data_IF_650618561705
#
_entry.id   IF_650618561705
#
_cell.length_a   1.000
_cell.length_b   1.000
_cell.length_c   1.000
_cell.angle_alpha   90.00
_cell.angle_beta   90.00
_cell.angle_gamma   90.00
#
_symmetry.space_group_name_H-M   'P 1'
#
loop_
_entity.id
_entity.type
_entity.pdbx_description
1 polymer ?
#
# COMPACT_ATOMS: atom_id res chain seq x y z
N UNK A 1 4.15 -2.59 3.36
CA UNK A 1 3.66 -1.06 4.25
C UNK A 1 4.60 -0.12 2.96
N UNK A 2 4.24 0.34 2.84
CA UNK A 2 4.98 1.93 2.46
C UNK A 2 5.85 2.47 3.36
N UNK A 3 6.71 2.32 3.66
CA UNK A 3 8.14 2.86 4.41
C UNK A 3 7.97 4.45 4.19
N UNK A 4 7.08 4.95 5.36
CA UNK A 4 7.04 6.00 5.64
C UNK A 4 8.21 6.83 5.42
N UNK A 5 9.11 7.73 4.31
CA UNK A 5 10.07 8.51 4.43
C UNK A 5 10.30 9.60 5.33
N UNK A 6 11.46 9.18 6.71
CA UNK A 6 11.28 9.96 7.54
C UNK A 6 12.09 11.22 7.10
N UNK A 7 12.75 11.10 6.01
CA UNK A 7 13.49 12.12 5.25
C UNK A 7 12.59 13.52 4.65
N UNK A 8 11.87 12.61 4.53
CA UNK A 8 11.04 13.81 3.28
C UNK A 8 9.38 14.14 4.96
N UNK A 9 9.59 13.62 5.65
CA UNK A 9 8.25 14.22 6.65
C UNK A 9 9.17 15.31 7.63
N UNK A 10 10.42 14.77 7.66
CA UNK A 10 11.18 15.97 8.40
C UNK A 10 11.33 17.02 7.46
N UNK A 11 11.87 17.06 6.37
CA UNK A 11 11.62 18.28 5.26
C UNK A 11 10.33 19.13 5.00
N UNK A 12 8.96 18.03 5.10
CA UNK A 12 8.21 18.81 5.65
C UNK A 12 7.54 19.63 6.68
N UNK A 13 8.31 18.97 7.54
CA UNK A 13 8.26 20.18 9.01
C UNK A 13 8.84 20.88 9.30
N UNK A 14 9.87 20.94 8.20
CA UNK A 14 10.99 22.42 8.42
C UNK A 14 10.51 23.49 6.93
N UNK A 15 9.36 23.08 6.19
CA UNK A 15 8.80 23.74 4.93
C UNK A 15 8.22 24.92 5.99
N UNK A 16 7.38 24.65 7.22
CA UNK A 16 7.05 26.08 8.00
C UNK A 16 7.91 26.55 8.89
N UNK A 17 8.92 26.48 8.13
CA UNK A 17 10.46 27.24 9.13
C UNK A 17 11.70 26.82 9.48
N UNK A 18 12.49 27.22 10.25
CA UNK A 18 13.65 26.89 10.52
C UNK A 18 13.08 25.95 12.49
N UNK A 19 13.76 24.82 12.61
CA UNK A 19 13.35 24.11 13.72
C UNK A 19 14.64 23.11 14.12
N UNK A 20 14.41 23.27 15.61
CA UNK A 20 15.16 21.51 16.36
C UNK A 20 14.90 20.52 16.32
N UNK A 21 15.93 19.82 16.37
CA UNK A 21 15.19 18.07 16.33
C UNK A 21 14.21 18.11 17.25
N UNK A 22 14.09 18.73 18.25
CA UNK A 22 13.07 18.13 19.43
C UNK A 22 11.43 18.73 19.00
N UNK A 23 11.83 19.72 18.28
CA UNK A 23 10.30 20.01 18.25
C UNK A 23 9.73 19.67 16.92
N UNK A 24 10.83 18.85 15.95
CA UNK A 24 10.11 18.36 14.90
C UNK A 24 9.70 17.13 14.79
N UNK A 25 10.19 16.11 15.96
CA UNK A 25 9.99 15.15 16.86
C UNK A 25 8.61 15.18 17.65
N UNK A 26 8.34 16.06 17.97
CA UNK A 26 6.75 16.88 18.83
C UNK A 26 5.69 16.83 18.20
N UNK A 27 6.17 17.85 16.53
CA UNK A 27 5.23 17.98 15.67
C UNK A 27 5.07 17.03 14.95
N UNK A 28 6.30 16.05 14.62
CA UNK A 28 5.58 15.18 14.06
C UNK A 28 4.92 13.72 14.63
N UNK A 29 4.95 14.24 16.14
CA UNK A 29 3.86 12.74 16.96
C UNK A 29 2.85 13.44 17.14
N UNK A 30 2.32 14.68 16.95
CA UNK A 30 0.78 15.42 16.91
C UNK A 30 0.52 14.95 15.49
N UNK A 31 1.14 15.42 14.73
CA UNK A 31 0.49 15.26 13.01
C UNK A 31 0.54 13.86 12.17
N UNK A 32 1.16 12.63 13.41
CA UNK A 32 1.09 11.23 12.50
C UNK A 32 0.94 10.63 13.72
N UNK A 33 -0.04 10.52 14.87
CA UNK A 33 -0.36 9.63 16.02
C UNK A 33 -0.39 8.32 15.88
N UNK A 34 -0.99 7.90 14.63
CA UNK A 34 -0.83 6.21 14.59
C UNK A 34 0.61 5.76 13.38
N UNK A 35 1.06 6.74 13.27
CA UNK A 35 2.45 5.97 12.75
C UNK A 35 3.13 5.85 13.73
N UNK A 36 4.21 5.35 13.23
CA UNK A 36 5.73 4.72 14.50
C UNK A 36 6.53 5.56 14.93
N UNK A 37 6.03 6.23 16.39
CA UNK A 37 6.36 7.16 16.87
C UNK A 37 8.19 7.38 16.93
N UNK A 38 8.69 8.02 16.06
CA UNK A 38 10.12 8.64 15.56
C UNK A 38 10.85 8.38 16.92
N UNK A 39 11.78 7.98 16.96
CA UNK A 39 12.90 7.91 18.22
C UNK A 39 13.78 9.52 17.96
N UNK A 40 14.18 9.91 19.03
CA UNK A 40 14.77 11.14 18.59
C UNK A 40 15.99 10.60 18.25
N UNK A 41 16.50 9.82 18.33
CA UNK A 41 18.11 9.22 17.83
C UNK A 41 17.71 9.15 16.29
N UNK A 42 16.88 8.93 15.95
CA UNK A 42 16.36 9.02 14.36
C UNK A 42 15.88 9.68 13.91
N UNK A 43 15.39 10.75 14.27
CA UNK A 43 15.39 11.96 14.15
C UNK A 43 16.67 13.05 13.85
N UNK A 44 17.41 12.83 15.21
CA UNK A 44 19.02 13.58 14.53
C UNK A 44 19.90 12.99 13.54
N UNK A 45 19.78 11.49 13.39
CA UNK A 45 20.80 11.02 12.38
C UNK A 45 20.02 11.34 10.93
N UNK A 46 18.45 11.11 11.02
CA UNK A 46 18.06 12.06 9.92
C UNK A 46 18.12 12.99 9.14
N UNK A 47 18.02 14.43 10.47
CA UNK A 47 18.20 15.69 9.84
C UNK A 47 20.02 15.70 9.98
N UNK A 48 20.80 14.83 10.22
CA UNK A 48 22.32 14.90 9.98
C UNK A 48 22.55 14.59 8.20
N UNK A 49 21.96 13.58 7.80
CA UNK A 49 21.85 13.25 6.37
C UNK A 49 21.30 13.82 5.77
N UNK A 50 20.18 14.79 5.69
CA UNK A 50 19.47 16.09 5.17
C UNK A 50 20.61 17.21 4.97
N UNK A 51 21.00 17.67 5.88
CA UNK A 51 22.68 18.68 6.30
C UNK A 51 23.51 17.98 4.78
N UNK A 52 24.14 16.89 5.51
CA UNK A 52 25.23 15.97 4.51
C UNK A 52 24.65 16.63 2.42
N UNK A 53 23.46 15.61 2.32
CA UNK A 53 22.43 15.61 1.23
C UNK A 53 22.54 17.31 0.88
N UNK A 54 22.79 18.19 1.59
CA UNK A 54 22.85 19.45 0.83
C UNK A 54 21.19 20.22 0.87
N UNK A 55 20.30 19.12 1.38
CA UNK A 55 18.42 19.49 1.42
C UNK A 55 18.40 20.03 3.03
N UNK A 56 19.00 20.33 3.97
CA UNK A 56 18.92 21.16 5.16
C UNK A 56 20.42 21.54 5.62
N UNK A 57 20.49 23.03 6.16
CA UNK A 57 21.53 23.59 6.87
C UNK A 57 21.11 23.89 8.12
N UNK A 58 21.96 23.56 8.72
CA UNK A 58 22.23 24.88 10.20
C UNK A 58 22.13 26.17 10.47
N UNK A 59 21.14 26.11 10.48
CA UNK A 59 20.51 28.47 10.79
C UNK A 59 21.43 28.47 11.85
N UNK A 60 21.44 27.89 12.97
CA UNK A 60 22.07 28.47 14.22
C UNK A 60 22.22 27.82 15.55
N UNK A 61 22.81 28.05 16.39
CA UNK A 61 22.50 27.24 17.46
C UNK A 61 22.10 28.01 18.54
N UNK A 62 20.95 27.57 19.46
CA UNK A 62 20.91 28.82 20.45
C UNK A 62 20.54 28.22 21.60
N UNK A 63 21.61 29.07 22.78
CA UNK A 63 21.54 28.74 24.23
C UNK A 63 21.21 29.52 25.12
N UNK A 64 19.56 29.66 24.64
CA UNK A 64 18.82 30.12 25.86
C UNK A 64 18.87 29.67 27.91
N UNK A 65 20.02 29.55 28.33
CA UNK A 65 20.47 29.31 29.47
C UNK A 65 19.84 27.86 29.22
N UNK A 66 20.33 26.46 28.66
CA UNK A 66 20.45 25.39 28.78
C UNK A 66 20.84 24.57 27.57
N UNK A 67 20.87 23.53 27.43
CA UNK A 67 21.58 22.48 26.43
C UNK A 67 22.22 23.00 25.13
N UNK A 68 23.04 23.41 24.62
CA UNK A 68 22.86 23.81 23.13
C UNK A 68 21.90 23.41 22.00
N UNK A 69 20.97 23.93 21.47
CA UNK A 69 20.04 23.74 20.53
C UNK A 69 20.41 24.29 19.12
N UNK A 70 20.83 23.14 18.73
CA UNK A 70 21.11 23.03 16.75
C UNK A 70 19.55 23.17 16.31
N UNK A 71 19.55 24.78 15.20
CA UNK A 71 17.86 25.12 14.46
C UNK A 71 18.35 24.12 13.38
N UNK A 72 17.72 23.86 12.76
CA UNK A 72 17.88 22.98 10.89
C UNK A 72 16.74 23.88 9.73
N UNK A 73 17.00 24.74 9.18
CA UNK A 73 16.49 25.10 7.91
C UNK A 73 16.50 24.77 6.75
N UNK A 74 15.13 24.03 5.78
CA UNK A 74 15.24 23.62 4.77
C UNK A 74 16.15 24.42 4.01
N UNK A 75 16.87 23.87 3.03
CA UNK A 75 17.34 24.57 1.95
C UNK A 75 16.29 24.81 0.45
N UNK A 76 17.02 25.38 -0.72
CA UNK A 76 15.97 25.36 -2.20
C UNK A 76 16.16 24.18 -2.38
N UNK A 77 16.87 23.12 -2.61
CA UNK A 77 17.17 22.00 -2.71
C UNK A 77 16.70 21.31 -2.26
N UNK A 78 15.91 21.14 -0.67
CA UNK A 78 15.58 20.36 -0.07
C UNK A 78 13.94 20.66 -0.39
N UNK A 79 13.55 22.06 -0.30
CA UNK A 79 12.16 22.42 -1.19
C UNK A 79 11.47 22.01 -2.34
N UNK A 80 12.83 21.62 -3.06
CA UNK A 80 12.42 21.12 -4.56
C UNK A 80 12.26 19.60 -4.01
N UNK A 81 13.25 18.90 -3.47
CA UNK A 81 13.16 17.37 -3.53
C UNK A 81 11.60 17.03 -2.72
N UNK A 82 11.06 17.47 -1.78
CA UNK A 82 10.04 17.82 -1.03
C UNK A 82 8.54 18.00 -2.31
N UNK A 83 8.30 19.03 -2.83
CA UNK A 83 7.68 19.17 -4.07
C UNK A 83 7.60 17.96 -5.08
N UNK A 84 8.57 17.47 -5.11
CA UNK A 84 8.90 16.34 -6.03
C UNK A 84 8.31 15.15 -5.61
N UNK A 85 8.93 14.70 -4.40
CA UNK A 85 8.35 13.20 -3.57
C UNK A 85 6.96 13.72 -3.64
N UNK A 86 6.30 15.02 -3.04
CA UNK A 86 5.17 15.00 -2.61
C UNK A 86 3.95 14.39 -4.45
N UNK A 87 4.63 15.17 -5.38
CA UNK A 87 3.84 15.10 -6.80
C UNK A 87 4.01 13.76 -7.46
N UNK A 88 4.75 12.76 -6.62
CA UNK A 88 5.14 11.45 -7.01
C UNK A 88 3.94 10.80 -6.45
N UNK A 89 3.09 9.66 -7.07
CA UNK A 89 1.95 9.16 -7.77
C UNK A 89 2.68 7.90 -6.69
N UNK A 90 2.15 7.40 -5.51
CA UNK A 90 2.61 5.83 -5.07
C UNK A 90 1.83 4.62 -5.84
N UNK A 91 2.80 3.86 -6.80
CA UNK A 91 2.03 2.67 -7.37
C UNK A 91 1.49 1.88 -6.17
N UNK A 92 0.78 1.14 -6.51
CA UNK A 92 -0.19 -0.57 -6.09
C UNK A 92 1.33 -0.92 -6.23
N UNK A 93 1.52 -1.89 -4.86
CA UNK A 93 2.35 -2.75 -4.30
C UNK A 93 2.57 -3.74 -5.60
N UNK A 94 3.80 -4.04 -6.64
CA UNK A 94 3.67 -5.31 -7.47
C UNK A 94 3.37 -6.30 -6.68
N UNK A 95 4.16 -6.83 -5.93
CA UNK A 95 3.67 -8.14 -4.99
C UNK A 95 2.60 -7.61 -3.97
N UNK A 96 1.83 -8.45 -3.32
CA UNK A 96 1.24 -8.40 -1.94
C UNK A 96 1.71 -9.34 -0.92
N UNK A 97 2.55 -9.13 -0.39
CA UNK A 97 3.08 -10.38 0.45
C UNK A 97 2.10 -10.82 1.67
N UNK A 98 1.43 -11.80 1.24
CA UNK A 98 0.48 -12.50 2.13
C UNK A 98 0.82 -13.72 3.22
N UNK A 99 1.08 -13.13 4.23
CA UNK A 99 1.72 -13.89 5.61
C UNK A 99 0.97 -14.79 6.14
N UNK A 100 -0.51 -14.62 5.89
CA UNK A 100 -1.28 -15.32 6.65
C UNK A 100 -1.40 -16.49 5.52
N UNK A 101 -1.53 -16.34 4.22
CA UNK A 101 -1.20 -17.48 3.60
C UNK A 101 -0.18 -18.53 4.01
N UNK A 102 0.98 -17.93 3.98
CA UNK A 102 2.37 -18.82 4.11
C UNK A 102 2.33 -19.24 5.68
N UNK A 103 1.64 -18.67 6.71
CA UNK A 103 1.24 -19.45 7.88
C UNK A 103 0.45 -20.74 7.75
N UNK A 104 -0.68 -20.33 6.84
CA UNK A 104 -1.79 -21.37 6.75
C UNK A 104 -0.98 -22.97 6.01
N UNK A 105 0.02 -22.50 4.81
CA UNK A 105 0.22 -23.52 4.11
C UNK A 105 1.20 -24.13 5.10
N UNK A 106 2.50 -23.20 5.74
CA UNK A 106 3.12 -23.86 7.10
C UNK A 106 2.19 -24.48 7.90
N UNK A 107 1.38 -24.60 8.74
CA UNK A 107 0.34 -24.84 9.23
C UNK A 107 -0.53 -26.41 8.35
N UNK A 108 -0.40 -26.70 7.30
CA UNK A 108 -0.70 -27.88 6.57
C UNK A 108 0.59 -28.80 6.55
N UNK A 109 1.68 -28.18 6.53
CA UNK A 109 3.12 -28.87 5.85
C UNK A 109 3.61 -29.31 7.18
N UNK A 110 3.20 -28.72 8.23
CA UNK A 110 3.54 -29.14 9.85
C UNK A 110 2.57 -30.11 10.68
N UNK A 111 1.85 -30.43 9.83
CA UNK A 111 0.56 -31.46 10.44
C UNK A 111 -0.37 -30.56 11.48
N UNK A 112 -0.40 -29.44 11.33
CA UNK A 112 -0.84 -28.18 12.21
C UNK A 112 -2.32 -28.57 11.97
N UNK A 113 -3.24 -27.40 12.68
CA UNK A 113 -4.60 -26.63 12.74
C UNK A 113 -4.80 -25.42 12.03
N UNK A 114 -4.65 -25.34 10.47
CA UNK A 114 -4.65 -24.28 9.81
C UNK A 114 -6.49 -23.65 9.92
N UNK A 115 -7.46 -24.04 10.35
CA UNK A 115 -8.49 -24.04 10.43
C UNK A 115 -8.47 -22.88 11.92
N UNK A 116 -7.48 -23.73 12.99
CA UNK A 116 -7.49 -23.02 14.11
C UNK A 116 -6.94 -21.85 14.20
N UNK A 117 -5.60 -21.55 13.40
CA UNK A 117 -5.53 -20.68 13.15
C UNK A 117 -5.98 -19.66 12.70
N UNK A 118 -6.78 -19.71 11.14
CA UNK A 118 -7.57 -18.71 10.87
C UNK A 118 -8.57 -17.96 11.44
N UNK A 119 -9.17 -18.98 12.24
CA UNK A 119 -10.27 -18.71 12.86
C UNK A 119 -9.61 -17.36 14.44
N UNK A 120 -8.20 -17.92 14.70
CA UNK A 120 -7.64 -16.80 15.71
C UNK A 120 -6.97 -15.70 15.13
N UNK A 121 -6.99 -15.68 13.71
CA UNK A 121 -6.78 -15.07 12.76
C UNK A 121 -7.49 -13.18 12.83
N UNK A 122 -8.71 -14.21 12.19
CA UNK A 122 -10.22 -13.44 12.36
C UNK A 122 -10.18 -12.61 13.80
N UNK A 123 -10.36 -13.62 15.09
CA UNK A 123 -10.56 -12.67 16.14
C UNK A 123 -9.57 -11.40 16.23
N UNK A 124 -8.25 -11.91 15.89
CA UNK A 124 -7.50 -10.75 16.40
C UNK A 124 -8.05 -9.43 15.33
N UNK A 125 -8.15 -10.12 14.33
CA UNK A 125 -8.40 -8.70 13.11
C UNK A 125 -9.48 -8.08 13.53
N UNK A 126 -10.81 -8.91 14.28
CA UNK A 126 -11.58 -8.20 14.76
C UNK A 126 -11.95 -7.31 16.26
N UNK A 127 -10.59 -8.21 17.01
CA UNK A 127 -10.49 -7.07 18.35
C UNK A 127 -9.18 -5.59 17.75
N UNK A 128 -9.18 -5.85 16.83
CA UNK A 128 -7.90 -4.96 16.15
C UNK A 128 -8.84 -3.52 15.79
N UNK A 129 -10.08 -3.70 14.99
CA UNK A 129 -11.36 -3.36 14.61
C UNK A 129 -11.97 -2.81 15.47
N UNK A 130 -12.38 -2.99 16.27
CA UNK A 130 -12.91 -2.44 17.69
C UNK A 130 -11.75 -0.98 17.94
N UNK A 131 -10.69 -0.80 18.74
CA UNK A 131 -9.58 -0.06 18.49
C UNK A 131 -9.77 0.53 18.10
N UNK A 132 -9.48 0.39 16.82
CA UNK A 132 -9.96 1.16 15.95
C UNK A 132 -10.68 2.34 15.24
N UNK A 133 -11.87 1.83 15.74
CA UNK A 133 -13.41 2.41 15.91
C UNK A 133 -13.67 3.07 16.91
N UNK A 134 -12.70 2.46 18.02
CA UNK A 134 -12.71 3.50 19.44
C UNK A 134 -12.30 4.65 19.20
N UNK A 135 -10.73 4.70 18.59
CA UNK A 135 -10.18 5.81 18.28
C UNK A 135 -10.70 6.70 17.46
N UNK A 136 -11.74 6.05 16.21
CA UNK A 136 -11.99 7.21 15.71
C UNK A 136 -13.24 7.88 16.35
N UNK A 137 -13.60 7.06 17.18
CA UNK A 137 -15.06 7.63 18.28
C UNK A 137 -14.76 8.35 19.25
N UNK A 138 -13.92 8.57 19.25
CA UNK A 138 -13.30 9.53 20.96
C UNK A 138 -13.50 10.79 20.32
N UNK A 139 -13.47 11.71 21.45
CA UNK A 139 -13.87 12.93 21.62
C UNK A 139 -13.04 13.90 21.39
N UNK A 140 -13.23 15.05 20.17
CA UNK A 140 -11.56 15.33 20.25
C UNK A 140 -10.75 15.00 19.35
N UNK A 141 -11.02 13.70 18.79
CA UNK A 141 -10.32 12.81 17.58
C UNK A 141 -9.73 13.78 16.25
N UNK A 142 -8.65 14.27 15.66
CA UNK A 142 -8.37 15.26 15.02
C UNK A 142 -8.75 14.42 13.65
N UNK A 143 -9.12 14.82 12.19
CA UNK A 143 -9.48 14.57 11.13
C UNK A 143 -8.19 13.73 10.57
N UNK A 144 -7.04 13.64 10.95
CA UNK A 144 -5.89 13.18 10.23
C UNK A 144 -6.00 11.83 11.15
N UNK A 145 -6.45 11.58 12.15
CA UNK A 145 -6.37 10.06 12.91
C UNK A 145 -7.83 9.42 12.59
N UNK A 146 -8.67 10.33 12.04
CA UNK A 146 -10.09 9.69 11.89
C UNK A 146 -9.73 8.72 10.39
N UNK A 147 -8.84 9.86 8.92
CA UNK A 147 -8.89 9.17 8.03
C UNK A 147 -8.05 8.24 8.18
N UNK A 148 -7.02 8.54 8.98
CA UNK A 148 -5.98 6.88 9.66
C UNK A 148 -6.57 5.63 9.80
N UNK A 149 -7.40 5.65 10.56
CA UNK A 149 -8.41 4.77 11.04
C UNK A 149 -9.40 4.01 10.04
N UNK A 150 -9.76 4.89 9.76
CA UNK A 150 -10.65 4.51 8.41
C UNK A 150 -10.24 4.00 7.29
N UNK A 151 -8.31 3.86 6.99
CA UNK A 151 -7.77 3.76 6.32
C UNK A 151 -7.63 2.36 6.50
N UNK A 152 -7.09 2.25 7.54
CA UNK A 152 -6.74 0.95 8.26
C UNK A 152 -8.12 -0.25 8.61
N UNK A 153 -8.77 0.25 9.03
CA UNK A 153 -10.09 -0.57 9.25
C UNK A 153 -10.63 -0.75 7.64
N UNK A 154 -10.35 -0.14 6.70
CA UNK A 154 -10.58 -0.68 5.37
C UNK A 154 -9.77 -2.07 4.43
N UNK A 155 -8.62 -1.83 5.65
CA UNK A 155 -7.30 -2.79 5.23
C UNK A 155 -8.11 -4.53 5.85
N UNK A 156 -8.11 -3.55 7.15
CA UNK A 156 -8.59 -5.31 8.27
C UNK A 156 -10.24 -5.97 7.73
N UNK A 157 -10.86 -5.24 6.84
CA UNK A 157 -12.14 -5.88 6.50
C UNK A 157 -11.66 -6.17 5.15
N UNK A 158 -10.91 -5.67 4.56
CA UNK A 158 -10.59 -6.77 2.86
C UNK A 158 -9.39 -8.07 3.36
N UNK A 159 -8.92 -7.82 4.41
CA UNK A 159 -8.50 -8.78 4.85
C UNK A 159 -9.10 -9.89 6.43
N UNK A 160 -10.20 -9.28 6.50
CA UNK A 160 -11.30 -10.46 6.80
C UNK A 160 -11.82 -11.25 5.96
N UNK A 161 -12.55 -10.28 4.59
CA UNK A 161 -13.27 -11.05 3.81
C UNK A 161 -12.09 -12.15 3.03
N UNK A 162 -11.36 -11.77 2.46
CA UNK A 162 -10.10 -12.79 2.77
C UNK A 162 -9.69 -14.20 3.14
N UNK A 163 -10.00 -13.86 4.58
CA UNK A 163 -9.82 -14.82 5.90
C UNK A 163 -10.54 -15.58 5.22
N UNK A 164 -12.01 -15.20 5.50
CA UNK A 164 -13.54 -16.12 5.37
C UNK A 164 -13.23 -16.74 4.14
N UNK A 165 -12.69 -16.04 3.03
CA UNK A 165 -12.65 -16.94 1.71
C UNK A 165 -11.48 -17.86 1.73
N UNK A 166 -10.53 -17.50 2.24
CA UNK A 166 -9.37 -18.87 2.67
C UNK A 166 -9.96 -20.00 3.37
N UNK A 167 -10.86 -19.61 4.21
CA UNK A 167 -11.20 -20.71 5.01
C UNK A 167 -12.40 -21.69 4.80
N UNK A 168 -13.02 -21.15 4.11
CA UNK A 168 -14.22 -22.35 2.42
C UNK A 168 -13.39 -22.70 2.11
N UNK A 169 -12.01 -22.22 1.29
CA UNK A 169 -11.25 -23.28 0.09
C UNK A 169 -10.39 -24.66 1.36
N UNK A 170 -10.07 -24.25 2.74
CA UNK A 170 -8.97 -24.74 2.92
C UNK A 170 -8.57 -26.15 3.01
N UNK A 171 -10.01 -27.15 2.91
CA UNK A 171 -10.29 -28.33 2.65
C UNK A 171 -9.19 -28.98 1.38
N UNK A 172 -9.86 -27.95 0.04
CA UNK A 172 -8.95 -28.23 -0.89
C UNK A 172 -7.51 -27.79 -1.15
N UNK A 173 -7.24 -26.96 -0.46
CA UNK A 173 -5.94 -26.54 -0.31
C UNK A 173 -5.21 -27.43 0.42
N UNK A 174 -5.70 -27.84 1.80
CA UNK A 174 -4.75 -29.03 2.53
C UNK A 174 -4.54 -30.19 1.68
N UNK A 175 -5.70 -30.34 0.68
CA UNK A 175 -5.38 -32.07 -0.36
C UNK A 175 -4.28 -31.23 -1.10
N UNK A 176 -4.57 -29.99 -2.07
CA UNK A 176 -3.18 -29.95 -2.97
C UNK A 176 -1.87 -29.48 -1.90
N UNK A 177 -2.04 -29.39 -1.34
CA UNK A 177 -0.13 -29.24 -0.48
C UNK A 177 -0.09 -30.59 -0.23
N UNK A 178 -1.05 -31.60 0.18
CA UNK A 178 -0.38 -33.03 1.26
C UNK A 178 0.26 -33.38 -0.17
N UNK A 179 -0.39 -33.63 -1.23
CA UNK A 179 -0.27 -34.36 -2.86
C UNK A 179 0.77 -33.56 -3.23
N UNK A 180 0.85 -32.20 -3.41
CA UNK A 180 2.30 -31.27 -3.60
C UNK A 180 3.84 -32.39 -2.66
N UNK A 181 2.67 -31.95 -1.12
CA UNK A 181 4.44 -32.78 -0.18
C UNK A 181 4.13 -34.46 -0.60
N UNK A 182 3.84 -35.12 -0.78
CA UNK A 182 3.72 -36.54 -1.73
C UNK A 182 4.48 -36.19 -2.89
N UNK A 183 4.11 -35.53 -3.99
CA UNK A 183 4.92 -35.47 -4.86
C UNK A 183 6.15 -34.70 -4.78
N UNK A 184 6.68 -33.98 -3.37
CA UNK A 184 8.13 -33.84 -3.42
C UNK A 184 9.01 -34.87 -2.58
N UNK A 185 8.33 -35.78 -1.95
CA UNK A 185 8.90 -37.36 -1.50
C UNK A 185 8.95 -38.15 -2.18
N UNK A 186 8.28 -38.09 -3.90
CA UNK A 186 8.55 -39.06 -4.65
C UNK A 186 8.15 -38.43 -6.29
N UNK A 187 9.04 -38.12 -7.03
CA UNK A 187 9.23 -37.78 -8.04
C UNK A 187 9.99 -38.59 -8.94
N UNK A 188 10.37 -39.12 -10.28
CA UNK A 188 9.85 -38.54 -11.24
C UNK A 188 8.36 -38.78 -12.24
N UNK A 189 8.51 -37.74 -13.08
CA UNK A 189 7.03 -37.68 -14.42
C UNK A 189 5.95 -37.12 -14.03
N UNK A 190 5.68 -36.44 -14.68
CA UNK A 190 4.42 -35.61 -15.05
C UNK A 190 3.72 -34.68 -15.44
N UNK A 191 4.71 -33.64 -16.12
CA UNK A 191 4.11 -31.98 -15.80
C UNK A 191 3.04 -31.80 -16.94
N UNK A 192 1.75 -31.78 -16.63
CA UNK A 192 0.77 -31.63 -17.29
C UNK A 192 -0.95 -31.67 -17.06
N UNK A 193 -1.24 -30.14 -17.30
CA UNK A 193 -2.64 -29.13 -16.53
C UNK A 193 -2.78 -28.59 -15.31
N UNK A 194 -1.50 -27.69 -15.51
CA UNK A 194 -1.82 -26.23 -15.20
C UNK A 194 -1.92 -25.03 -15.43
N UNK A 195 -3.32 -24.98 -16.29
CA UNK A 195 -4.02 -23.84 -17.21
C UNK A 195 -5.11 -24.10 -17.49
N UNK A 196 -6.28 -23.85 -16.28
CA UNK A 196 -7.62 -23.63 -16.63
C UNK A 196 -8.18 -22.48 -15.41
N UNK A 197 -7.77 -21.81 -14.51
CA UNK A 197 -8.23 -21.26 -13.19
C UNK A 197 -8.03 -19.85 -13.74
N UNK A 198 -8.58 -19.54 -15.37
CA UNK A 198 -8.30 -17.77 -15.42
C UNK A 198 -9.94 -17.34 -14.97
N UNK A 199 -9.25 -16.85 -13.63
CA UNK A 199 -10.49 -15.41 -13.52
C UNK A 199 -11.02 -14.96 -13.80
N UNK A 200 -12.94 -15.04 -13.48
CA UNK A 200 -13.66 -14.17 -14.49
C UNK A 200 -13.88 -13.02 -13.48
N UNK A 201 -13.65 -11.65 -14.39
CA UNK A 201 -14.03 -10.55 -13.43
C UNK A 201 -15.68 -10.44 -13.51
N UNK A 202 -16.00 -9.84 -12.07
CA UNK A 202 -17.40 -9.02 -12.15
C UNK A 202 -18.78 -9.83 -11.40
N UNK A 203 -18.85 -10.77 -10.60
CA UNK A 203 -20.05 -10.77 -9.75
C UNK A 203 -20.13 -10.72 -8.46
N UNK A 204 -19.54 -9.32 -8.01
CA UNK A 204 -20.68 -8.95 -6.67
C UNK A 204 -19.88 -7.31 -6.73
N UNK A 205 -21.08 -6.61 -7.17
CA UNK A 205 -20.89 -5.00 -6.87
C UNK A 205 -22.47 -4.64 -7.09
N UNK A 206 -23.36 -4.90 -6.20
CA UNK A 206 -24.47 -4.34 -5.45
C UNK A 206 -25.10 -4.62 -4.43
N UNK A 207 -24.78 -5.39 -3.67
CA UNK A 207 -25.60 -5.81 -2.24
C UNK A 207 -24.42 -5.36 -0.84
N UNK A 208 -24.52 -4.64 -0.35
CA UNK A 208 -24.24 -3.55 0.94
C UNK A 208 -23.70 -2.29 0.50
N UNK A 209 -24.72 -1.45 0.40
CA UNK A 209 -24.15 -0.07 0.61
C UNK A 209 -25.93 0.22 0.51
N UNK A 210 -26.70 -0.30 1.55
CA UNK A 210 -27.74 0.13 1.43
C UNK A 210 -28.43 -0.30 3.14
N UNK A 211 -27.98 0.68 4.37
CA UNK A 211 -28.45 0.75 5.43
C UNK A 211 -27.19 1.34 6.55
N UNK A 212 -27.89 2.19 6.98
CA UNK A 212 -27.56 2.99 8.13
C UNK A 212 -27.10 4.36 7.87
N UNK A 213 -27.90 5.33 7.20
CA UNK A 213 -27.46 6.67 7.65
C UNK A 213 -29.63 7.19 8.19
N UNK A 214 -29.82 6.98 8.92
CA UNK A 214 -31.08 8.01 9.39
C UNK A 214 -31.28 8.45 10.72
N UNK A 215 -31.17 9.63 10.57
CA UNK A 215 -31.54 10.84 11.69
C UNK A 215 -30.60 11.44 12.16
N UNK A 216 -30.01 12.64 11.99
CA UNK A 216 -29.62 13.90 13.10
C UNK A 216 -29.89 15.19 11.68
N UNK A 217 -31.39 15.11 11.97
CA UNK A 217 -31.42 16.92 11.57
C UNK A 217 -30.59 18.31 11.50
N UNK A 218 -30.45 18.56 11.35
CA UNK A 218 -29.57 20.16 11.31
C UNK A 218 -30.28 20.94 9.78
N UNK A 219 -30.97 22.26 10.47
CA UNK A 219 -31.74 22.94 9.84
C UNK A 219 -31.13 24.08 9.21
N UNK A 220 -30.92 24.28 8.05
CA UNK A 220 -30.72 25.31 7.34
C UNK A 220 -30.81 26.09 5.64
N UNK A 221 -31.30 26.31 4.93
CA UNK A 221 -31.66 26.33 3.81
C UNK A 221 -30.44 26.80 2.59
N UNK A 222 -30.88 26.74 1.26
CA UNK A 222 -30.70 27.09 0.03
C UNK A 222 -29.22 27.09 -0.59
N UNK A 223 -28.97 26.16 -1.50
CA UNK A 223 -27.98 26.65 -2.56
C UNK A 223 -28.39 25.32 -3.89
N UNK A 224 -28.96 25.60 -4.59
CA UNK A 224 -29.19 25.30 -6.20
C UNK A 224 -28.14 24.07 -6.77
N UNK A 225 -29.03 23.33 -7.23
CA UNK A 225 -28.79 22.09 -8.41
C UNK A 225 -27.60 22.28 -8.91
N UNK A 226 -27.11 21.03 -9.23
CA UNK A 226 -26.03 20.81 -10.34
C UNK A 226 -26.14 18.89 -10.64
N UNK A 227 -26.30 18.73 -11.83
CA UNK A 227 -26.64 17.16 -12.41
C UNK A 227 -25.42 16.22 -12.43
N UNK A 228 -25.72 15.31 -11.98
CA UNK A 228 -24.79 14.14 -11.98
C UNK A 228 -24.56 13.63 -13.56
N UNK A 229 -23.16 14.00 -13.54
CA UNK A 229 -22.73 13.44 -14.82
C UNK A 229 -21.84 12.25 -14.30
N UNK A 230 -22.45 10.68 -14.95
CA UNK A 230 -22.13 9.75 -14.97
C UNK A 230 -20.78 9.86 -16.48
N UNK A 231 -19.63 9.79 -15.70
CA UNK A 231 -18.78 9.14 -16.66
C UNK A 231 -18.98 7.42 -16.64
N UNK A 232 -19.04 7.20 -18.24
CA UNK A 232 -18.97 5.98 -18.77
C UNK A 232 -17.95 5.80 -19.74
N UNK A 233 -17.01 5.08 -18.75
CA UNK A 233 -15.07 5.05 -19.55
C UNK A 233 -15.59 3.46 -20.57
N UNK A 234 -15.81 3.73 -21.84
CA UNK A 234 -15.66 2.85 -22.51
C UNK A 234 -14.10 2.99 -22.87
N UNK A 235 -13.60 1.86 -22.73
CA UNK A 235 -11.93 1.49 -23.07
C UNK A 235 -12.35 0.78 -24.34
N UNK A 236 -11.99 0.86 -25.84
CA UNK A 236 -11.93 0.90 -27.05
C UNK A 236 -10.72 0.49 -27.17
N UNK A 237 -10.71 -1.20 -27.15
CA UNK A 237 -8.87 -1.96 -27.53
C UNK A 237 -9.93 -2.71 -29.15
N UNK A 238 -9.29 -1.73 -29.78
CA UNK A 238 -8.98 -2.16 -31.40
C UNK A 238 -7.52 -2.64 -31.73
N UNK A 239 -7.25 -3.56 -31.43
CA UNK A 239 -5.80 -4.04 -31.98
C UNK A 239 -6.35 -4.78 -33.39
N UNK A 240 -5.50 -4.04 -34.75
CA UNK A 240 -5.65 -4.66 -35.90
C UNK A 240 -4.87 -5.84 -36.34
N UNK A 241 -5.65 -7.18 -36.03
CA UNK A 241 -4.48 -8.62 -36.74
C UNK A 241 -4.61 -8.65 -38.13
N UNK A 242 -2.73 -8.78 -38.49
CA UNK A 242 -2.60 -8.75 -39.71
C UNK A 242 -2.55 -10.30 -39.95
N UNK A 243 -3.15 -10.55 -41.23
CA UNK A 243 -2.64 -12.10 -41.47
C UNK A 243 -1.35 -12.34 -42.15
N UNK A 244 -0.95 -13.63 -41.70
CA UNK A 244 0.20 -13.73 -42.55
C UNK A 244 -0.05 -14.79 -43.77
N UNK A 245 1.15 -14.61 -44.49
CA UNK A 245 0.49 -15.31 -46.13
C UNK A 245 1.67 -16.19 -45.78
N UNK A 246 1.67 -17.15 -46.46
CA UNK A 246 2.91 -18.82 -46.72
C UNK A 246 3.30 -18.41 -48.11
N UNK A 247 4.07 -18.06 -48.73
CA UNK A 247 5.58 -19.01 -49.39
C UNK A 247 4.91 -18.93 -50.55
N UNK A 248 5.90 -18.83 -51.76
CA UNK A 248 6.44 -19.42 -53.21
C UNK A 248 7.84 -18.80 -53.53
N UNK A 249 8.71 -19.68 -54.34
CA UNK A 249 9.61 -19.85 -53.99
C UNK A 249 10.53 -19.49 -55.19
N UNK A 250 12.03 -19.37 -54.71
CA UNK A 250 13.25 -19.49 -56.15
C UNK A 250 12.93 -18.60 -57.14
N UNK A 251 14.28 -18.26 -57.61
CA UNK A 251 15.49 -17.50 -58.51
C UNK A 251 16.13 -15.97 -57.90
N UNK A 252 16.85 -16.16 -58.56
CA UNK A 252 18.13 -16.35 -58.87
C UNK A 252 19.48 -15.78 -58.76
N UNK A 253 20.57 -16.04 -58.29
CA UNK A 253 21.85 -15.46 -58.13
C UNK A 253 21.96 -14.98 -59.43
N UNK A 254 22.88 -13.81 -59.64
CA UNK A 254 24.13 -13.25 -60.43
C UNK A 254 24.84 -12.13 -59.50
N UNK A 255 25.74 -12.48 -59.18
CA UNK A 255 27.31 -11.54 -59.07
C UNK A 255 27.27 -10.50 -60.13
N UNK A 256 28.05 -9.29 -59.45
CA UNK A 256 28.81 -8.66 -60.32
C UNK A 256 29.21 -7.76 -59.34
N UNK A 257 30.57 -8.17 -58.47
CA UNK A 257 31.77 -7.36 -58.94
C UNK A 257 32.10 -6.26 -59.27
N UNK A 258 32.33 -5.32 -58.75
CA UNK A 258 33.72 -4.34 -59.27
C UNK A 258 33.35 -2.71 -59.02
N UNK A 259 33.94 -2.23 -58.23
CA UNK A 259 35.01 -0.57 -57.88
C UNK A 259 34.85 0.37 -57.60
N UNK A 260 35.18 1.12 -56.83
CA UNK A 260 35.56 2.19 -56.33
C UNK A 260 34.69 3.19 -55.26
#
# INVERSE_FOLDING_TARGET
MLAMSTRHVLLGLLADGPSHGYNLKRRHDERFPQARSLAYGQVYTTLQRLVRDGLAEIEGTDSDGGPERTKYRATDEGTRELSRWAGEITPPAPVVANEILAKVVVAILSGGDPAAYLSAQRAAHMERMRELTAVKAAKGADLATVLSADYALNHLDADLRWVNTTTAWLTALTAEVDTAGAWNNRAPALLAHRHELAWSPLTNHEAIVHSSVTGATIDHPEMAALPLTCYAFQGDWTMPCTPSQPGLSRRESRRHRRRR
#
